data_IF_006719269999
#
_entry.id   IF_006719269999
#
_cell.length_a   1.000
_cell.length_b   1.000
_cell.length_c   1.000
_cell.angle_alpha   90.00
_cell.angle_beta   90.00
_cell.angle_gamma   90.00
#
_symmetry.space_group_name_H-M   'P 1'
#
loop_
_entity.id
_entity.type
_entity.pdbx_description
1 polymer ?
#
# COMPACT_ATOMS: atom_id res chain seq x y z
N UNK A 1 27.81 -10.91 9.42
CA UNK A 1 26.81 -10.27 10.86
C UNK A 1 26.29 -9.36 10.19
N UNK A 2 26.41 -8.82 8.89
CA UNK A 2 25.11 -7.17 8.72
C UNK A 2 24.27 -8.49 8.14
N UNK A 3 24.73 -8.86 6.77
CA UNK A 3 22.83 -9.73 7.03
C UNK A 3 21.93 -9.66 7.92
N UNK A 4 22.42 -10.60 8.84
CA UNK A 4 21.51 -10.84 10.21
C UNK A 4 20.75 -9.17 10.60
N UNK A 5 21.81 -8.59 10.96
CA UNK A 5 21.38 -7.16 11.57
C UNK A 5 20.52 -6.51 10.38
N UNK A 6 20.78 -6.70 9.18
CA UNK A 6 19.57 -6.31 8.65
C UNK A 6 18.47 -6.71 8.36
N UNK A 7 18.31 -7.72 8.66
CA UNK A 7 17.02 -8.36 8.26
C UNK A 7 16.29 -8.01 9.85
N UNK A 8 17.11 -8.18 10.74
CA UNK A 8 16.57 -8.21 12.16
C UNK A 8 16.30 -6.59 11.94
N UNK A 9 16.95 -5.79 11.96
CA UNK A 9 16.25 -4.39 11.83
C UNK A 9 15.28 -4.06 11.15
N UNK A 10 15.17 -4.30 9.86
CA UNK A 10 13.93 -4.35 8.89
C UNK A 10 12.72 -5.28 9.40
N UNK A 11 12.84 -6.80 9.62
CA UNK A 11 11.69 -7.16 10.53
C UNK A 11 10.97 -6.11 11.62
N UNK A 12 11.56 -5.37 12.67
CA UNK A 12 11.20 -4.84 13.64
C UNK A 12 10.84 -3.39 13.23
N UNK A 13 11.19 -2.74 12.25
CA UNK A 13 11.11 -1.29 11.49
C UNK A 13 9.58 -1.81 10.82
N UNK A 14 9.42 -3.02 10.03
CA UNK A 14 8.67 -3.23 9.27
C UNK A 14 7.17 -3.44 10.14
N UNK A 15 7.41 -4.22 11.31
CA UNK A 15 6.00 -4.04 12.25
C UNK A 15 5.18 -2.82 12.53
N UNK A 16 6.27 -2.46 13.31
CA UNK A 16 5.52 -1.24 13.80
C UNK A 16 5.33 0.12 12.74
N UNK A 17 5.84 -0.31 11.74
CA UNK A 17 4.87 0.91 10.58
C UNK A 17 4.19 0.33 9.42
N UNK A 18 4.33 -1.30 9.34
CA UNK A 18 2.54 -1.43 8.99
C UNK A 18 1.49 -1.46 10.16
N UNK A 19 1.79 -1.21 11.79
CA UNK A 19 0.94 -1.39 12.73
C UNK A 19 0.12 0.47 12.18
N UNK A 20 1.45 1.42 12.45
CA UNK A 20 0.78 2.54 12.18
C UNK A 20 0.33 2.78 10.54
N UNK A 21 0.36 2.34 9.68
CA UNK A 21 -0.68 2.13 8.44
C UNK A 21 -1.72 1.94 8.97
N UNK A 22 -1.65 0.29 8.97
CA UNK A 22 -3.27 -0.06 9.68
C UNK A 22 -4.04 0.86 10.18
N UNK A 23 -3.41 1.82 11.39
CA UNK A 23 -4.43 3.08 11.85
C UNK A 23 -4.90 3.71 10.98
N UNK A 24 -4.02 4.64 10.18
CA UNK A 24 -4.08 5.58 9.35
C UNK A 24 -5.02 5.10 8.19
N UNK A 25 -5.31 4.16 7.55
CA UNK A 25 -6.04 3.39 7.07
C UNK A 25 -7.49 3.18 7.38
N UNK A 26 -7.65 2.72 8.63
CA UNK A 26 -8.45 2.32 8.81
C UNK A 26 -9.64 4.30 9.41
N UNK A 27 -8.92 5.04 9.05
CA UNK A 27 -9.97 6.02 8.85
C UNK A 27 -9.74 7.57 7.88
N UNK A 28 -8.56 6.68 6.84
CA UNK A 28 -8.86 7.14 5.88
C UNK A 28 -9.32 6.43 4.33
N UNK A 29 -8.95 5.16 4.85
CA UNK A 29 -9.37 4.44 3.00
C UNK A 29 -10.61 3.39 3.75
N UNK A 30 -10.71 2.77 5.18
CA UNK A 30 -11.75 2.18 5.06
C UNK A 30 -13.41 2.74 5.48
N UNK A 31 -13.39 4.23 5.22
CA UNK A 31 -14.96 4.35 5.31
C UNK A 31 -15.11 5.13 3.89
N UNK A 32 -14.29 5.16 3.24
CA UNK A 32 -14.17 5.28 1.49
C UNK A 32 -14.30 3.83 1.15
N UNK A 33 -14.38 3.14 1.31
CA UNK A 33 -14.60 1.69 0.62
C UNK A 33 -16.40 0.85 1.17
N UNK A 34 -16.00 1.46 2.23
CA UNK A 34 -17.73 1.22 2.85
C UNK A 34 -18.83 1.66 2.18
N UNK A 35 -18.50 2.89 1.92
CA UNK A 35 -19.27 3.97 1.11
C UNK A 35 -19.20 3.54 -0.72
N UNK A 36 -18.26 3.21 -0.95
CA UNK A 36 -17.88 2.73 -2.04
C UNK A 36 -18.87 1.44 -2.53
N UNK A 37 -18.99 0.50 -1.31
CA UNK A 37 -19.86 -0.79 -1.65
C UNK A 37 -21.20 -0.48 -1.41
N UNK A 38 -21.82 0.00 -0.65
CA UNK A 38 -22.98 0.77 -0.23
C UNK A 38 -23.52 0.99 -1.71
N UNK A 39 -23.07 1.72 -2.84
CA UNK A 39 -23.26 1.40 -4.00
C UNK A 39 -23.41 1.04 -5.17
N UNK A 40 -22.39 -0.25 -5.05
CA UNK A 40 -22.43 -1.48 -5.72
C UNK A 40 -23.97 -1.99 -5.35
N UNK A 41 -23.64 -2.11 -4.09
CA UNK A 41 -24.82 -3.01 -3.32
C UNK A 41 -26.24 -2.89 -3.76
N UNK A 42 -26.66 -1.23 -3.87
CA UNK A 42 -27.54 -0.68 -3.80
C UNK A 42 -28.06 0.01 -5.23
N UNK A 43 -26.60 -0.40 -6.30
CA UNK A 43 -26.86 0.15 -7.64
C UNK A 43 -26.83 -1.55 -8.37
N UNK A 44 -27.39 -2.32 -8.26
CA UNK A 44 -27.66 -3.40 -9.10
C UNK A 44 -28.35 -3.44 -10.17
N UNK A 45 -28.92 -2.04 -10.47
CA UNK A 45 -29.79 -1.91 -11.98
C UNK A 45 -29.70 -0.44 -11.93
N UNK A 46 -28.21 0.04 -12.69
CA UNK A 46 -28.44 1.26 -14.11
C UNK A 46 -26.87 1.39 -13.98
N UNK A 47 -26.22 0.94 -15.10
CA UNK A 47 -25.76 1.08 -15.96
C UNK A 47 -26.06 0.42 -17.43
N UNK A 48 -26.81 0.71 -18.31
CA UNK A 48 -27.34 0.23 -19.32
C UNK A 48 -26.41 1.56 -19.98
N UNK A 49 -25.05 0.95 -20.59
CA UNK A 49 -24.53 1.99 -21.46
C UNK A 49 -25.04 1.71 -22.87
N UNK A 50 -25.87 2.72 -23.19
CA UNK A 50 -26.65 2.74 -24.49
C UNK A 50 -24.74 2.46 -25.12
N UNK A 51 -25.03 1.41 -26.52
CA UNK A 51 -24.32 1.09 -27.13
C UNK A 51 -24.17 2.14 -28.31
N UNK A 52 -22.53 2.76 -27.87
CA UNK A 52 -22.14 3.58 -29.24
C UNK A 52 -21.23 2.13 -30.09
N UNK A 53 -21.23 1.86 -31.44
CA UNK A 53 -20.35 0.63 -31.42
C UNK A 53 -19.42 1.28 -32.34
N UNK A 54 -18.08 1.37 -31.88
CA UNK A 54 -17.09 1.62 -32.11
C UNK A 54 -15.99 1.75 -30.73
N UNK A 55 -15.47 0.72 -29.99
CA UNK A 55 -14.56 0.55 -29.22
C UNK A 55 -14.53 -0.56 -28.37
N UNK A 56 -13.88 -1.40 -29.09
CA UNK A 56 -14.17 -2.85 -28.21
C UNK A 56 -13.64 -2.46 -26.75
N UNK A 57 -13.79 -1.99 -26.01
CA UNK A 57 -13.51 -2.50 -24.31
C UNK A 57 -14.39 -3.40 -23.63
N UNK A 58 -13.28 -4.29 -23.73
CA UNK A 58 -13.83 -5.72 -22.97
C UNK A 58 -13.97 -5.38 -21.70
N UNK A 59 -15.26 -5.04 -21.25
CA UNK A 59 -16.13 -5.43 -20.10
C UNK A 59 -15.63 -6.86 -19.77
N UNK A 60 -14.83 -6.77 -18.40
CA UNK A 60 -14.24 -7.96 -17.75
C UNK A 60 -15.52 -7.94 -17.21
N UNK A 61 -16.55 -8.89 -17.37
CA UNK A 61 -17.64 -9.09 -16.41
C UNK A 61 -17.04 -10.66 -15.78
N UNK A 62 -16.87 -10.04 -14.42
CA UNK A 62 -15.74 -10.94 -13.36
C UNK A 62 -17.63 -12.13 -13.27
N UNK A 63 -17.32 -13.35 -13.62
CA UNK A 63 -18.27 -14.54 -14.05
C UNK A 63 -18.58 -14.82 -12.73
N UNK A 64 -20.42 -15.25 -12.03
CA UNK A 64 -20.80 -15.99 -11.71
C UNK A 64 -20.08 -16.73 -10.50
N UNK A 65 -19.30 -16.33 -9.57
CA UNK A 65 -18.92 -16.66 -8.19
C UNK A 65 -18.80 -15.45 -6.89
N UNK A 66 -19.39 -15.59 -6.07
CA UNK A 66 -19.14 -14.98 -5.10
C UNK A 66 -17.96 -14.56 -4.85
N UNK A 67 -17.46 -13.33 -5.45
CA UNK A 67 -16.57 -12.90 -5.30
C UNK A 67 -15.72 -12.62 -3.79
N UNK A 68 -14.98 -13.55 -3.09
CA UNK A 68 -14.43 -13.75 -1.73
C UNK A 68 -14.17 -11.83 -1.20
N UNK A 69 -14.78 -11.83 0.29
CA UNK A 69 -14.01 -10.32 0.53
C UNK A 69 -14.49 -10.69 1.66
N UNK A 70 -13.33 -10.13 2.66
CA UNK A 70 -13.01 -10.65 4.00
C UNK A 70 -14.73 -9.94 4.72
N UNK A 71 -15.06 -10.67 5.38
CA UNK A 71 -16.05 -10.15 6.47
C UNK A 71 -15.95 -9.11 6.99
N UNK A 72 -17.09 -8.02 7.32
CA UNK A 72 -16.95 -6.21 7.79
C UNK A 72 -16.02 -6.56 9.56
N UNK A 73 -15.45 -5.70 10.20
CA UNK A 73 -14.90 -5.52 11.75
C UNK A 73 -13.71 -6.26 11.30
N UNK A 74 -13.81 -7.44 12.66
CA UNK A 74 -12.09 -8.36 12.47
C UNK A 74 -11.55 -8.97 11.86
N UNK A 75 -12.44 -9.46 10.77
CA UNK A 75 -11.79 -10.65 9.67
C UNK A 75 -10.85 -9.61 8.90
N UNK A 76 -11.63 -8.24 8.19
CA UNK A 76 -11.25 -7.21 7.02
C UNK A 76 -9.87 -6.33 7.60
N UNK A 77 -10.21 -5.94 9.37
CA UNK A 77 -9.10 -5.45 10.01
C UNK A 77 -7.90 -6.28 10.49
N UNK A 78 -7.93 -7.79 10.36
CA UNK A 78 -6.86 -8.53 10.72
C UNK A 78 -6.25 -8.45 9.48
N UNK A 79 -6.66 -9.11 8.27
CA UNK A 79 -6.13 -9.10 7.02
C UNK A 79 -5.85 -7.79 6.42
N UNK A 80 -6.09 -6.91 6.49
CA UNK A 80 -5.50 -5.52 6.57
C UNK A 80 -4.12 -5.48 7.11
N UNK A 81 -4.00 -5.33 8.34
CA UNK A 81 -2.93 -5.67 9.35
C UNK A 81 -1.85 -6.58 8.94
N UNK A 82 -2.36 -7.56 8.86
CA UNK A 82 -1.46 -9.14 8.14
C UNK A 82 -0.89 -8.48 6.51
N UNK A 83 -1.23 -7.74 5.88
CA UNK A 83 -1.00 -7.79 4.64
C UNK A 83 0.06 -6.44 4.42
N UNK A 84 -0.63 -5.20 5.47
CA UNK A 84 0.25 -3.96 6.00
C UNK A 84 1.90 -4.49 6.66
N UNK A 85 1.80 -5.20 7.35
CA UNK A 85 2.95 -5.88 8.12
C UNK A 85 3.90 -6.34 7.16
N UNK A 86 3.13 -7.57 6.20
CA UNK A 86 4.44 -8.05 5.37
C UNK A 86 4.82 -7.06 4.20
N UNK A 87 3.85 -6.16 3.73
CA UNK A 87 4.38 -5.02 2.90
C UNK A 87 5.70 -4.24 3.34
N UNK A 88 5.02 -3.67 4.67
CA UNK A 88 6.10 -2.62 5.41
C UNK A 88 7.09 -3.40 5.63
N UNK A 89 7.54 -4.82 5.68
CA UNK A 89 8.95 -5.27 6.26
C UNK A 89 9.70 -5.36 4.66
N UNK A 90 8.98 -5.77 3.36
CA UNK A 90 10.02 -5.82 2.45
C UNK A 90 9.95 -4.79 2.14
N UNK A 91 9.57 -3.33 1.90
CA UNK A 91 9.71 -1.92 2.17
C UNK A 91 10.89 -1.75 3.02
N UNK A 92 11.10 -1.83 4.41
CA UNK A 92 12.22 -1.76 5.23
C UNK A 92 12.95 -2.33 4.69
N UNK A 93 13.07 -3.49 4.07
CA UNK A 93 14.34 -4.06 4.12
C UNK A 93 14.91 -4.09 2.91
N UNK A 94 14.38 -3.50 1.61
CA UNK A 94 14.93 -3.12 0.35
C UNK A 94 15.30 -2.04 0.75
N UNK A 95 14.44 -0.64 1.53
CA UNK A 95 15.31 0.57 1.89
C UNK A 95 16.61 0.16 2.80
N UNK A 96 16.45 -0.42 3.41
CA UNK A 96 17.54 -0.60 4.57
C UNK A 96 19.05 -1.36 3.56
N UNK A 97 18.86 -2.00 2.51
CA UNK A 97 19.81 -2.65 1.68
C UNK A 97 20.54 -1.58 1.05
N UNK A 98 19.42 -0.97 -0.02
CA UNK A 98 19.77 0.22 -0.37
C UNK A 98 20.13 1.32 0.35
N UNK A 99 19.77 1.50 1.71
CA UNK A 99 20.81 2.73 2.08
C UNK A 99 22.24 2.15 2.76
N UNK A 100 22.22 0.89 2.80
CA UNK A 100 23.61 0.26 3.40
C UNK A 100 24.68 0.37 1.94
N UNK A 101 23.72 -0.25 0.92
CA UNK A 101 24.46 -0.16 -0.18
C UNK A 101 25.22 1.04 -1.19
N UNK A 102 24.62 1.84 -0.80
CA UNK A 102 24.52 3.39 -1.15
C UNK A 102 25.83 3.97 -0.49
N UNK A 103 26.30 3.70 0.99
CA UNK A 103 27.17 4.04 1.30
C UNK A 103 28.45 2.90 1.35
N UNK A 104 28.68 1.77 1.20
CA UNK A 104 29.14 1.10 1.11
C UNK A 104 29.84 1.36 -0.36
N UNK A 105 29.49 1.72 -1.53
CA UNK A 105 29.53 1.96 -2.84
C UNK A 105 29.65 3.28 -3.41
N UNK A 106 29.33 4.36 -2.29
CA UNK A 106 29.11 5.53 -3.10
C UNK A 106 30.32 6.57 -2.27
N UNK A 107 30.46 6.07 -1.02
CA UNK A 107 31.31 6.59 0.50
C UNK A 107 32.50 6.16 0.74
N UNK A 108 33.08 5.19 -0.27
CA UNK A 108 34.14 4.17 0.82
C UNK A 108 34.12 4.01 1.65
N UNK A 109 33.02 3.54 2.58
CA UNK A 109 32.78 2.76 4.00
C UNK A 109 33.11 3.41 4.91
N UNK A 110 33.23 4.52 5.01
CA UNK A 110 32.62 6.08 5.91
C UNK A 110 31.91 6.46 6.35
N UNK A 111 30.43 5.85 6.55
CA UNK A 111 29.51 6.65 7.75
C UNK A 111 28.66 6.21 8.06
N UNK A 112 28.73 5.95 9.73
CA UNK A 112 27.63 5.83 10.70
C UNK A 112 26.14 6.00 10.03
N UNK A 113 25.36 4.84 10.21
CA UNK A 113 23.92 4.86 10.22
C UNK A 113 23.58 6.23 11.21
N UNK A 114 22.95 7.16 10.42
CA UNK A 114 22.18 8.40 11.73
C UNK A 114 20.70 8.93 11.24
N UNK A 115 20.52 8.70 12.27
CA UNK A 115 18.81 9.12 12.09
C UNK A 115 18.46 10.16 10.59
N UNK A 116 18.97 10.93 10.58
CA UNK A 116 19.03 12.06 9.38
C UNK A 116 19.35 11.52 8.08
N UNK A 117 20.39 10.45 8.04
CA UNK A 117 20.60 9.35 6.64
C UNK A 117 18.85 8.59 6.05
N UNK A 118 18.40 8.01 7.68
CA UNK A 118 17.43 7.36 7.93
C UNK A 118 15.55 8.58 7.08
N UNK A 119 15.96 9.69 7.78
CA UNK A 119 14.69 10.58 7.40
C UNK A 119 14.88 11.12 6.20
N UNK A 120 16.40 10.73 5.56
CA UNK A 120 16.44 11.54 3.29
C UNK A 120 15.60 10.01 2.77
N UNK A 121 16.34 8.90 3.05
CA UNK A 121 15.75 7.77 2.79
C UNK A 121 14.13 7.54 2.57
N UNK A 122 13.71 7.87 3.61
CA UNK A 122 12.10 7.60 4.19
C UNK A 122 11.85 8.73 3.15
N UNK A 123 12.04 9.49 3.29
CA UNK A 123 11.44 10.42 2.92
C UNK A 123 11.45 10.28 1.00
N UNK A 124 12.55 10.22 0.53
CA UNK A 124 12.72 10.04 -1.15
C UNK A 124 12.15 8.55 -1.03
N UNK A 125 12.06 7.47 -0.41
CA UNK A 125 11.09 6.52 -0.44
C UNK A 125 9.75 7.05 -0.72
N UNK A 126 9.21 7.26 0.32
CA UNK A 126 7.12 7.91 -0.18
C UNK A 126 7.53 9.10 -0.65
N UNK A 127 8.44 9.78 -1.45
CA UNK A 127 8.34 10.47 -2.70
C UNK A 127 7.93 9.91 -3.90
N UNK A 128 8.95 8.77 -3.82
CA UNK A 128 9.44 7.61 -4.92
C UNK A 128 7.90 6.66 -5.19
N UNK A 129 7.16 6.02 -3.86
CA UNK A 129 6.58 5.12 -4.10
C UNK A 129 4.82 5.40 -3.48
N UNK A 130 4.86 6.52 -3.34
CA UNK A 130 3.91 6.90 -2.78
C UNK A 130 3.09 8.52 -3.17
N UNK A 131 4.23 9.34 -3.29
CA UNK A 131 3.59 10.62 -3.58
C UNK A 131 3.39 10.83 -5.27
N UNK A 132 4.29 10.10 -5.40
CA UNK A 132 4.13 10.63 -6.99
C UNK A 132 2.92 9.83 -7.59
N UNK A 133 2.80 8.72 -7.58
CA UNK A 133 1.75 7.74 -7.82
C UNK A 133 0.60 8.26 -7.42
N UNK A 134 0.38 9.05 -6.21
CA UNK A 134 -0.78 10.11 -5.78
C UNK A 134 -1.17 10.98 -6.47
N UNK A 135 -0.07 11.79 -7.27
CA UNK A 135 -0.41 13.06 -8.15
C UNK A 135 -1.57 12.33 -9.19
N UNK A 136 -3.27 12.74 -8.91
CA UNK A 136 -3.88 11.99 -9.86
C UNK A 136 -5.27 13.13 -9.22
N UNK A 137 -6.17 11.83 -9.49
CA UNK A 137 -7.37 12.10 -8.97
C UNK A 137 -7.96 11.14 -7.77
N UNK A 138 -7.98 11.61 -6.43
CA UNK A 138 -8.17 11.46 -5.12
C UNK A 138 -9.39 10.14 -5.53
N UNK A 139 -9.75 9.46 -4.64
CA UNK A 139 -10.58 8.44 -4.65
C UNK A 139 -12.09 8.90 -3.83
N UNK A 140 -13.05 9.14 -4.66
CA UNK A 140 -14.10 9.63 -4.52
C UNK A 140 -15.34 9.09 -4.99
N UNK A 141 -16.19 9.12 -3.87
CA UNK A 141 -17.67 8.21 -4.21
C UNK A 141 -18.40 9.10 -5.21
N UNK A 142 -19.18 8.75 -6.24
CA UNK A 142 -20.13 8.96 -6.69
C UNK A 142 -21.18 10.04 -6.13
N UNK A 143 -21.36 11.22 -5.85
CA UNK A 143 -22.89 12.13 -5.32
C UNK A 143 -23.43 12.15 -5.85
#
# INVERSE_FOLDING_TARGET
MLFRQIVFYSLLVGIVSGLVLTVIQTWQVVPIIQAAESYEEGGAGAVEVAVIPALEQAAHVHGGEEEWAPTDGFQRTAFTLLSNVITAMGFAMITMVAMVASLNLLRGGVNRLDWRHGLIWGAAGYVVFWLAPAVGLPPEIPL
#
